data_IF_880462724585
#
_entry.id   IF_880462724585
#
_cell.length_a   1.000
_cell.length_b   1.000
_cell.length_c   1.000
_cell.angle_alpha   90.00
_cell.angle_beta   90.00
_cell.angle_gamma   90.00
#
_symmetry.space_group_name_H-M   'P 1'
#
loop_
_entity.id
_entity.type
_entity.pdbx_description
1 polymer ?
#
# COMPACT_ATOMS: atom_id res chain seq x y z
N UNK A 1 -5.94 12.83 -4.40
CA UNK A 1 -4.74 11.59 -4.85
C UNK A 1 -3.83 11.25 -3.96
N UNK A 2 -3.50 9.88 -3.38
CA UNK A 2 -2.29 9.60 -2.39
C UNK A 2 -1.24 10.70 -2.45
N UNK A 3 -0.71 11.36 -3.25
CA UNK A 3 0.05 12.51 -2.52
C UNK A 3 1.42 11.64 -3.03
N UNK A 4 1.53 10.29 -3.41
CA UNK A 4 2.52 9.69 -3.01
C UNK A 4 3.61 9.75 -5.13
N UNK A 5 4.37 9.63 -5.28
CA UNK A 5 4.92 9.73 -6.52
C UNK A 5 5.26 8.38 -6.96
N UNK A 6 5.11 8.05 -8.38
CA UNK A 6 5.52 6.80 -8.87
C UNK A 6 7.12 6.22 -8.47
N UNK A 7 7.97 7.28 -8.22
CA UNK A 7 9.45 7.05 -7.98
C UNK A 7 9.79 6.42 -6.26
N UNK A 8 8.62 6.87 -5.67
CA UNK A 8 8.62 6.61 -4.31
C UNK A 8 8.03 5.14 -4.27
N UNK A 9 7.10 5.35 -5.14
CA UNK A 9 6.05 3.25 -4.95
C UNK A 9 7.09 2.34 -5.51
N UNK A 10 7.75 2.65 -6.63
CA UNK A 10 8.81 1.91 -6.99
C UNK A 10 9.69 1.67 -5.73
N UNK A 11 10.36 2.48 -5.65
CA UNK A 11 11.76 2.05 -4.48
C UNK A 11 11.00 1.41 -3.49
N UNK A 12 10.27 1.68 -3.09
CA UNK A 12 9.27 0.80 -1.88
C UNK A 12 8.93 -0.91 -2.59
N UNK A 13 8.41 -0.75 -3.21
CA UNK A 13 8.06 -2.20 -4.17
C UNK A 13 9.39 -3.27 -4.46
N UNK A 14 10.46 -2.48 -4.60
CA UNK A 14 11.70 -2.89 -4.64
C UNK A 14 12.07 -2.73 -6.58
N UNK A 15 11.60 -2.62 -6.99
CA UNK A 15 11.35 -2.33 -8.87
C UNK A 15 11.90 -0.86 -9.43
N UNK A 16 12.30 -0.92 -10.53
CA UNK A 16 12.46 0.27 -11.47
C UNK A 16 11.19 1.21 -11.63
N UNK A 17 11.63 2.27 -11.71
CA UNK A 17 9.92 3.47 -11.81
C UNK A 17 10.10 3.19 -13.26
N UNK A 18 10.82 2.61 -14.35
CA UNK A 18 10.03 2.24 -15.90
C UNK A 18 9.28 1.17 -15.68
N UNK A 19 9.65 -0.13 -14.76
CA UNK A 19 9.29 -1.25 -14.70
C UNK A 19 7.55 -0.70 -13.83
N UNK A 20 7.61 0.11 -13.33
CA UNK A 20 6.49 1.07 -12.31
C UNK A 20 5.06 0.73 -13.76
N UNK A 21 5.99 1.85 -14.39
CA UNK A 21 4.99 2.80 -15.43
C UNK A 21 4.86 0.96 -16.71
N UNK A 22 5.60 0.61 -17.36
CA UNK A 22 5.48 -0.06 -18.18
C UNK A 22 4.37 -1.06 -17.72
N UNK A 23 3.97 -1.32 -16.52
CA UNK A 23 3.14 -2.08 -15.37
C UNK A 23 1.61 -1.26 -15.67
N UNK A 24 1.69 -0.19 -15.19
CA UNK A 24 0.61 1.19 -14.74
C UNK A 24 -0.28 1.32 -16.62
N UNK A 25 0.98 0.99 -17.60
CA UNK A 25 0.45 1.30 -19.18
C UNK A 25 -0.30 -0.19 -19.10
N UNK A 26 -0.25 -0.92 -18.89
CA UNK A 26 -0.93 -2.48 -19.29
C UNK A 26 0.33 -2.87 -20.92
N UNK A 27 1.63 -2.79 -20.56
CA UNK A 27 2.69 -3.10 -21.47
C UNK A 27 4.02 -3.53 -20.60
N UNK A 28 3.18 -4.48 -20.04
CA UNK A 28 3.99 -5.41 -19.52
C UNK A 28 2.92 -6.82 -18.63
N UNK A 29 3.59 -8.00 -18.20
CA UNK A 29 3.08 -8.99 -17.70
C UNK A 29 3.86 -9.03 -15.94
N UNK A 30 3.56 -8.61 -15.26
CA UNK A 30 3.77 -8.46 -13.91
C UNK A 30 4.53 -9.76 -13.20
N UNK A 31 5.40 -10.12 -12.93
CA UNK A 31 5.20 -11.46 -12.19
C UNK A 31 4.06 -11.48 -10.87
N UNK A 32 3.04 -12.55 -10.42
CA UNK A 32 2.59 -12.64 -9.05
C UNK A 32 3.37 -11.95 -7.74
N UNK A 33 5.02 -11.87 -7.66
CA UNK A 33 5.43 -11.21 -6.51
C UNK A 33 5.74 -9.84 -6.61
N UNK A 34 5.84 -9.37 -8.67
CA UNK A 34 6.01 -7.71 -8.19
C UNK A 34 5.03 -7.38 -7.65
N UNK A 35 3.48 -7.96 -8.28
CA UNK A 35 1.94 -7.42 -7.75
C UNK A 35 2.25 -7.51 -6.40
N UNK A 36 2.57 -8.54 -5.61
CA UNK A 36 2.54 -8.43 -4.13
C UNK A 36 3.34 -7.06 -3.83
N UNK A 37 4.67 -7.08 -4.69
CA UNK A 37 5.25 -6.25 -3.25
C UNK A 37 4.85 -4.59 -3.81
N UNK A 38 4.19 -4.34 -5.00
CA UNK A 38 3.28 -3.35 -5.37
C UNK A 38 2.52 -3.33 -4.12
N UNK A 39 1.52 -4.24 -3.77
CA UNK A 39 0.22 -3.84 -2.87
C UNK A 39 0.73 -3.74 -1.72
N UNK A 40 1.71 -4.87 -1.45
CA UNK A 40 2.62 -4.26 0.32
C UNK A 40 3.12 -2.79 -0.02
N UNK A 41 3.47 -2.66 -0.57
CA UNK A 41 4.23 -0.48 -0.80
C UNK A 41 2.92 0.73 -0.53
N UNK A 42 1.95 0.39 -1.11
CA UNK A 42 0.73 0.43 -1.56
C UNK A 42 -0.38 0.84 0.08
N UNK A 43 -0.25 -0.60 0.32
CA UNK A 43 -0.52 -0.90 2.06
C UNK A 43 -0.09 -0.15 3.12
N UNK A 44 1.27 -0.18 3.01
CA UNK A 44 2.16 0.91 3.81
C UNK A 44 2.37 2.48 3.30
N UNK A 45 1.73 2.77 2.42
CA UNK A 45 1.55 4.33 2.07
C UNK A 45 0.06 4.51 2.56
N UNK A 46 -0.89 3.88 3.61
CA UNK A 46 -1.84 3.85 4.17
C UNK A 46 -3.51 3.54 2.64
N UNK A 47 -2.87 2.79 1.66
CA UNK A 47 -3.89 1.67 1.44
C UNK A 47 -4.65 0.45 1.69
N UNK A 48 -5.58 0.15 1.63
CA UNK A 48 -6.20 -1.00 2.36
C UNK A 48 -7.04 -1.76 1.01
N UNK A 49 -6.68 -3.29 0.63
CA UNK A 49 -7.35 -3.77 -0.63
C UNK A 49 -8.25 -4.67 0.58
N UNK A 50 -9.96 -4.31 -0.20
CA UNK A 50 -10.62 -5.47 0.28
C UNK A 50 -11.23 -6.29 -0.68
N UNK A 51 -10.66 -7.69 -0.61
CA UNK A 51 -11.25 -8.50 -1.71
C UNK A 51 -12.69 -9.49 -1.48
N UNK A 52 -13.47 -8.92 -0.74
CA UNK A 52 -14.48 -9.47 0.10
C UNK A 52 -15.77 -9.49 -1.01
N UNK A 53 -17.19 -9.79 -0.71
CA UNK A 53 -18.57 -9.61 -2.10
C UNK A 53 -17.82 -8.02 -2.50
N UNK A 54 -17.63 -7.43 -2.03
CA UNK A 54 -17.56 -5.74 -2.73
C UNK A 54 -16.13 -5.51 -2.99
N UNK A 55 -15.21 -6.08 -3.60
CA UNK A 55 -13.92 -5.62 -4.46
C UNK A 55 -13.93 -4.05 -4.34
N UNK A 56 -12.85 -3.89 -3.83
CA UNK A 56 -12.13 -2.05 -3.46
C UNK A 56 -11.00 -1.75 -2.87
N UNK A 57 -11.09 -0.26 -2.75
CA UNK A 57 -9.45 0.30 -2.20
C UNK A 57 -10.32 1.20 -1.52
N UNK A 58 -9.57 1.35 -0.24
CA UNK A 58 -9.83 2.36 0.89
C UNK A 58 -8.31 3.34 1.49
N UNK A 59 -8.70 4.25 1.85
CA UNK A 59 -7.52 5.15 2.09
C UNK A 59 -7.68 4.77 4.03
N UNK A 60 -7.12 4.38 4.63
CA UNK A 60 -6.88 4.84 6.21
C UNK A 60 -6.79 6.11 6.53
N UNK A 61 -8.07 5.93 7.37
CA UNK A 61 -8.36 7.96 7.75
C UNK A 61 -6.76 8.08 8.70
N UNK A 62 -6.86 9.62 9.49
CA UNK A 62 -5.56 10.11 9.78
C UNK A 62 -5.59 9.12 11.42
N UNK A 63 -6.61 7.93 11.94
CA UNK A 63 -6.22 7.37 12.71
C UNK A 63 -5.55 5.90 12.19
N UNK A 64 -4.23 5.98 11.64
CA UNK A 64 -3.44 4.72 11.57
C UNK A 64 -3.81 3.88 13.24
N UNK A 65 -4.56 2.86 12.80
CA UNK A 65 -5.01 1.75 13.94
C UNK A 65 -3.47 1.43 14.90
N UNK A 66 -3.59 2.07 15.64
CA UNK A 66 -2.43 1.82 17.07
C UNK A 66 -2.64 0.14 16.97
N UNK A 67 -1.79 -0.98 17.26
CA UNK A 67 -1.44 -1.81 17.39
C UNK A 67 -2.22 -2.08 18.95
N UNK A 68 -3.25 -3.33 19.29
CA UNK A 68 -4.20 -3.31 20.52
C UNK A 68 -3.12 -3.31 21.22
N UNK A 69 -1.36 -4.30 21.06
CA UNK A 69 -0.73 -4.58 22.12
C UNK A 69 0.06 -2.77 22.70
N UNK A 70 -0.58 -1.97 21.87
CA UNK A 70 -0.16 -0.53 22.12
C UNK A 70 -0.90 0.26 22.80
N UNK A 71 -1.97 -0.24 23.46
CA UNK A 71 -3.13 0.40 24.01
C UNK A 71 -2.80 0.06 25.51
N UNK A 72 -1.44 0.32 26.41
CA UNK A 72 -1.51 0.08 27.85
C UNK A 72 -2.33 1.48 28.04
N UNK A 73 -3.50 1.47 29.59
CA UNK A 73 -4.20 2.25 30.20
C UNK A 73 -3.53 2.48 30.81
N UNK A 74 -2.43 2.70 30.83
CA UNK A 74 -1.16 3.85 31.78
C UNK A 74 -1.59 5.02 32.22
N UNK A 75 -2.66 5.70 31.14
CA UNK A 75 -3.12 6.69 31.69
C UNK A 75 -4.03 7.24 32.40
N UNK A 76 -4.57 6.80 33.12
CA UNK A 76 -5.72 7.28 34.38
C UNK A 76 -4.81 8.12 35.17
N UNK A 77 -4.22 8.93 35.65
CA UNK A 77 -3.78 9.73 37.02
C UNK A 77 -5.35 10.03 37.53
#
# INVERSE_FOLDING_TARGET
MLGLKQADLAKQAGISKTALVNIESGSSDPRASTLKSIQHALEAAGVEFTNGAQPGVRLKGPGGTIAAEELNASNDE
#
